data_IF_505765961183
#
_entry.id   IF_505765961183
#
_cell.length_a   1.000
_cell.length_b   1.000
_cell.length_c   1.000
_cell.angle_alpha   90.00
_cell.angle_beta   90.00
_cell.angle_gamma   90.00
#
_symmetry.space_group_name_H-M   'P 1'
#
loop_
_entity.id
_entity.type
_entity.pdbx_description
1 polymer ?
#
# COMPACT_ATOMS: atom_id res chain seq x y z
N UNK A 1 -1.08 4.50 -2.16
CA UNK A 1 -1.80 5.36 -0.48
C UNK A 1 -2.94 6.03 -0.44
N UNK A 2 -3.30 5.76 0.69
CA UNK A 2 -4.32 6.13 1.16
C UNK A 2 -4.52 6.79 1.99
N UNK A 3 -5.50 7.53 2.74
CA UNK A 3 -5.42 8.78 3.46
C UNK A 3 -5.12 8.04 4.87
N UNK A 4 -5.39 6.51 6.11
CA UNK A 4 -5.41 5.84 6.21
C UNK A 4 -3.57 5.90 6.39
N UNK A 5 -3.17 5.67 5.41
CA UNK A 5 -1.65 5.55 5.54
C UNK A 5 -0.94 6.50 5.79
N UNK A 6 -1.65 7.85 5.24
CA UNK A 6 -0.86 9.25 5.59
C UNK A 6 -0.65 9.42 6.70
N UNK A 7 -2.06 9.17 7.79
CA UNK A 7 -2.10 9.29 9.19
C UNK A 7 -1.69 7.89 10.33
N UNK A 8 -0.79 7.09 9.37
CA UNK A 8 -0.24 6.32 9.88
C UNK A 8 1.33 6.51 10.08
N UNK A 9 1.82 7.11 9.21
CA UNK A 9 3.35 7.82 8.51
C UNK A 9 3.52 8.89 9.51
N UNK A 10 2.18 10.07 9.48
CA UNK A 10 2.35 11.22 10.15
C UNK A 10 2.79 10.89 11.28
N UNK A 11 1.75 9.92 12.26
CA UNK A 11 2.39 9.70 13.47
C UNK A 11 3.62 9.14 13.81
N UNK A 12 4.12 7.70 13.04
CA UNK A 12 5.44 7.93 12.81
C UNK A 12 6.39 8.90 13.15
N UNK A 13 6.64 9.53 11.83
CA UNK A 13 7.31 10.56 12.45
C UNK A 13 7.20 11.39 13.05
N UNK A 14 6.26 12.15 13.67
CA UNK A 14 5.92 13.13 14.87
C UNK A 14 6.49 12.42 16.36
N UNK A 15 6.78 10.93 16.25
CA UNK A 15 6.95 10.26 17.19
C UNK A 15 8.85 9.95 17.18
N UNK A 16 9.03 9.71 15.78
CA UNK A 16 10.80 9.59 15.64
C UNK A 16 11.56 10.72 15.52
N UNK A 17 11.10 11.67 15.23
CA UNK A 17 11.44 12.96 14.60
C UNK A 17 12.08 13.55 15.76
N UNK A 18 11.77 13.99 16.63
CA UNK A 18 12.22 14.72 17.97
C UNK A 18 13.66 14.17 18.75
N UNK A 19 13.30 12.70 17.87
CA UNK A 19 14.30 11.77 18.74
C UNK A 19 15.56 11.87 17.79
N UNK A 20 15.94 12.35 16.70
CA UNK A 20 16.92 11.94 15.45
C UNK A 20 16.96 10.66 14.89
N UNK A 21 15.77 10.15 15.11
CA UNK A 21 15.67 8.36 14.55
C UNK A 21 15.25 8.22 13.19
N UNK A 22 15.85 7.55 12.35
CA UNK A 22 14.91 7.44 10.79
C UNK A 22 13.43 6.78 10.97
N UNK A 23 12.58 7.22 10.22
CA UNK A 23 11.33 6.69 9.58
C UNK A 23 11.37 6.13 9.16
N UNK A 24 10.81 4.37 8.52
CA UNK A 24 10.94 3.49 7.65
C UNK A 24 9.77 3.15 7.37
N UNK A 25 9.40 2.62 6.13
CA UNK A 25 8.43 1.19 6.00
C UNK A 25 8.88 0.42 5.59
N UNK A 26 7.97 -0.91 5.72
CA UNK A 26 8.14 -2.27 5.41
C UNK A 26 6.83 -2.28 4.07
N UNK A 27 7.51 -3.02 3.35
CA UNK A 27 6.33 -3.60 2.26
C UNK A 27 6.89 -4.85 1.53
N UNK A 28 5.92 -5.52 0.63
CA UNK A 28 6.50 -6.56 0.12
C UNK A 28 6.39 -6.73 -1.43
N UNK A 29 7.10 -7.68 -1.83
CA UNK A 29 6.98 -7.89 -3.18
C UNK A 29 7.46 -9.50 -3.56
N UNK A 30 6.72 -10.44 -4.26
CA UNK A 30 5.37 -9.94 -4.58
C UNK A 30 4.57 -9.84 -3.13
N UNK A 31 2.94 -8.93 -3.43
CA UNK A 31 1.94 -8.64 -2.45
C UNK A 31 1.61 -10.55 -1.54
N UNK A 32 1.85 -10.51 -0.60
CA UNK A 32 1.90 -11.94 0.22
C UNK A 32 0.10 -12.73 -0.77
N UNK A 33 -0.63 -11.56 -1.13
CA UNK A 33 -1.89 -12.74 -1.36
C UNK A 33 -1.78 -13.04 -2.60
N UNK A 34 -0.37 -12.44 -3.64
CA UNK A 34 0.14 -12.88 -4.91
C UNK A 34 0.15 -14.49 -4.77
N UNK A 35 0.97 -15.19 -3.60
CA UNK A 35 1.48 -16.33 -3.66
C UNK A 35 0.48 -17.18 -3.05
N UNK A 36 -0.33 -16.34 -1.77
CA UNK A 36 -1.37 -17.32 -1.15
C UNK A 36 -2.55 -17.57 -2.45
N UNK A 37 -2.91 -16.76 -2.71
CA UNK A 37 -4.10 -16.96 -4.09
C UNK A 37 -3.76 -16.66 -5.29
N UNK A 38 -2.86 -18.13 -5.94
CA UNK A 38 -2.34 -17.50 -7.25
C UNK A 38 -3.35 -17.58 -8.52
N UNK A 39 -4.52 -17.70 -8.03
CA UNK A 39 -5.66 -17.76 -9.03
C UNK A 39 -6.68 -16.69 -9.17
N UNK A 40 -6.41 -15.81 -7.94
CA UNK A 40 -7.27 -14.47 -7.87
C UNK A 40 -6.34 -13.68 -8.49
N UNK A 41 -6.59 -12.97 -9.56
CA UNK A 41 -5.92 -11.89 -9.77
C UNK A 41 -6.13 -10.26 -9.63
N UNK A 42 -5.84 -10.47 -8.19
CA UNK A 42 -5.95 -8.79 -7.44
C UNK A 42 -5.27 -8.10 -8.34
N UNK A 43 -5.90 -7.35 -8.85
CA UNK A 43 -5.49 -6.25 -9.01
C UNK A 43 -5.06 -5.25 -7.94
N UNK A 44 -4.01 -4.71 -8.04
CA UNK A 44 -3.28 -3.87 -7.29
C UNK A 44 -3.79 -2.17 -7.35
N UNK A 45 -3.49 -1.68 -6.33
CA UNK A 45 -3.80 -0.28 -6.59
C UNK A 45 -2.68 0.58 -6.91
N UNK A 46 -1.59 0.25 -6.94
CA UNK A 46 0.08 0.79 -7.07
C UNK A 46 0.84 -0.69 -7.71
N UNK A 47 1.70 -0.44 -8.31
CA UNK A 47 2.68 -1.20 -8.54
C UNK A 47 3.73 -0.90 -7.33
N UNK A 48 4.64 -2.51 -6.56
CA UNK A 48 5.66 -1.86 -5.26
C UNK A 48 6.33 -0.71 -5.72
N UNK A 49 7.06 -0.41 -6.60
CA UNK A 49 7.79 0.52 -6.88
C UNK A 49 7.37 1.99 -6.49
N UNK A 50 5.82 2.17 -7.19
CA UNK A 50 5.06 3.40 -6.92
C UNK A 50 4.55 3.27 -5.83
N UNK A 51 4.28 2.29 -5.38
CA UNK A 51 3.92 2.36 -3.43
C UNK A 51 5.17 2.75 -3.00
N UNK A 52 6.41 2.54 -2.79
CA UNK A 52 6.94 2.84 -2.21
C UNK A 52 8.01 4.61 -2.22
N UNK A 53 7.74 5.05 -3.89
CA UNK A 53 7.63 6.06 -4.42
C UNK A 53 6.76 7.15 -3.62
N UNK A 54 5.26 6.84 -3.38
CA UNK A 54 4.32 7.44 -2.45
C UNK A 54 4.70 7.58 -1.03
N UNK A 55 5.03 6.38 -0.55
CA UNK A 55 5.40 6.35 1.31
C UNK A 55 6.88 7.67 1.61
N UNK A 56 7.45 7.72 0.45
CA UNK A 56 9.24 8.18 0.72
C UNK A 56 8.15 10.01 0.34
N UNK A 57 7.00 10.32 -0.43
CA UNK A 57 6.74 11.44 -0.83
C UNK A 57 6.02 11.97 0.28
N UNK A 58 4.84 10.97 1.22
CA UNK A 58 5.13 11.45 2.69
C UNK A 58 6.05 11.50 3.86
N UNK A 59 7.63 12.28 3.69
CA UNK A 59 8.38 12.05 4.48
C UNK A 59 8.42 11.13 5.19
N UNK A 60 9.07 10.27 4.98
CA UNK A 60 9.71 9.06 5.20
C UNK A 60 11.20 8.54 4.48
N UNK A 61 11.84 8.12 5.48
CA UNK A 61 12.94 8.22 4.76
C UNK A 61 14.01 6.91 4.57
N UNK A 62 12.69 5.90 4.61
CA UNK A 62 13.37 4.79 3.63
C UNK A 62 11.74 3.64 3.30
N UNK A 63 11.89 3.32 2.62
CA UNK A 63 10.76 1.81 2.33
C UNK A 63 12.08 1.10 1.91
N UNK A 64 11.79 -0.54 3.07
CA UNK A 64 12.15 -1.19 2.74
C UNK A 64 11.21 -2.54 2.13
N UNK A 65 11.39 -2.91 1.14
CA UNK A 65 10.69 -3.98 0.36
C UNK A 65 11.34 -5.25 0.54
N UNK A 66 10.50 -6.04 1.08
CA UNK A 66 10.80 -7.26 1.73
C UNK A 66 10.38 -8.53 0.85
N UNK A 67 11.25 -9.27 -0.22
CA UNK A 67 11.01 -10.41 -0.71
C UNK A 67 9.99 -11.57 -0.22
N UNK A 68 8.86 -11.63 -0.76
CA UNK A 68 8.08 -12.39 -0.18
C UNK A 68 8.27 -13.77 -0.32
N UNK A 69 8.79 -14.87 0.03
CA UNK A 69 9.19 -16.25 -0.20
C UNK A 69 7.74 -16.93 0.98
N UNK A 70 7.62 -18.12 0.38
CA UNK A 70 6.91 -18.81 1.40
C UNK A 70 7.54 -19.36 2.55
N UNK A 71 8.57 -19.38 3.04
CA UNK A 71 9.07 -19.46 4.37
C UNK A 71 8.77 -18.12 4.79
N UNK A 72 8.84 -16.65 4.70
CA UNK A 72 8.55 -15.66 5.16
C UNK A 72 6.99 -15.75 5.32
N UNK A 73 6.19 -15.93 4.77
CA UNK A 73 4.37 -16.60 4.94
C UNK A 73 4.48 -17.63 5.95
N UNK A 74 5.50 -18.53 6.21
CA UNK A 74 4.60 -19.47 7.21
C UNK A 74 5.73 -19.45 8.49
N UNK A 75 6.23 -17.72 8.81
CA UNK A 75 6.59 -17.17 10.33
C UNK A 75 5.19 -17.03 10.84
N UNK A 76 5.47 -17.50 12.55
CA UNK A 76 4.71 -17.38 13.27
C UNK A 76 4.66 -15.71 13.14
N UNK A 77 3.28 -15.36 14.24
CA UNK A 77 3.07 -14.13 14.29
C UNK A 77 4.48 -13.71 15.46
N UNK A 78 4.94 -14.42 16.42
CA UNK A 78 5.91 -13.99 17.18
C UNK A 78 7.42 -14.26 16.58
N UNK A 79 7.72 -14.78 15.74
CA UNK A 79 8.66 -15.22 14.72
C UNK A 79 9.01 -13.90 13.92
N UNK A 80 7.78 -13.71 13.10
CA UNK A 80 8.18 -12.27 12.01
C UNK A 80 7.75 -11.45 12.92
N UNK A 81 7.87 -11.03 14.08
CA UNK A 81 8.28 -9.99 15.44
C UNK A 81 9.81 -10.29 15.23
N UNK A 82 10.05 -10.91 15.90
CA UNK A 82 11.06 -11.50 16.28
C UNK A 82 12.54 -11.05 15.54
N UNK A 83 12.61 -11.99 14.19
CA UNK A 83 13.05 -12.16 13.51
C UNK A 83 13.22 -10.87 12.46
N UNK A 84 12.39 -10.70 12.04
CA UNK A 84 12.44 -9.29 10.99
C UNK A 84 12.30 -8.20 11.21
N UNK A 85 11.36 -7.82 12.15
CA UNK A 85 11.17 -6.84 12.79
C UNK A 85 12.19 -6.11 13.87
N UNK A 86 12.19 -6.87 15.26
CA UNK A 86 13.38 -6.99 15.78
C UNK A 86 14.95 -6.81 15.52
N UNK A 87 15.28 -8.29 15.28
CA UNK A 87 16.40 -8.27 14.35
C UNK A 87 17.00 -7.85 13.68
N UNK A 88 16.20 -7.34 12.73
CA UNK A 88 16.52 -6.31 11.08
C UNK A 88 16.94 -5.23 11.34
N UNK A 89 15.39 -4.66 12.07
CA UNK A 89 15.38 -3.01 12.11
C UNK A 89 15.48 -2.60 13.05
N UNK A 90 15.66 -3.25 14.58
CA UNK A 90 15.90 -2.77 16.11
C UNK A 90 14.97 -1.57 15.91
N UNK A 91 13.49 -1.89 16.00
CA UNK A 91 12.76 -0.63 15.96
C UNK A 91 12.22 -0.06 17.41
N UNK A 92 12.88 1.34 17.38
CA UNK A 92 12.77 2.50 18.78
C UNK A 92 10.88 2.48 18.89
N UNK A 93 10.45 2.54 17.94
CA UNK A 93 8.48 2.54 17.81
C UNK A 93 8.28 2.31 16.91
N UNK A 94 7.16 1.44 16.49
CA UNK A 94 6.38 0.78 16.14
C UNK A 94 5.22 1.74 15.57
N UNK A 95 4.53 1.85 14.44
CA UNK A 95 3.05 2.57 13.95
C UNK A 95 2.29 1.99 13.59
N UNK A 96 0.92 1.38 13.61
CA UNK A 96 0.03 0.85 13.25
C UNK A 96 -1.35 0.96 13.35
N UNK A 97 -1.90 0.65 12.14
CA UNK A 97 -3.40 0.43 12.63
C UNK A 97 -4.12 -0.26 13.19
N UNK A 98 -5.59 -0.18 13.69
CA UNK A 98 -6.07 -0.44 14.73
C UNK A 98 -6.58 -2.65 14.27
N UNK A 99 -6.78 -2.27 12.69
CA UNK A 99 -6.87 -4.13 12.70
C UNK A 99 -5.58 -4.36 11.90
N UNK A 100 -4.29 -4.04 12.39
CA UNK A 100 -3.56 -4.41 12.11
C UNK A 100 -3.27 -5.93 12.13
N UNK A 101 -2.92 -6.94 11.00
CA UNK A 101 -2.55 -8.14 11.36
C UNK A 101 -1.40 -9.13 10.82
N UNK A 102 -0.73 -10.05 10.99
CA UNK A 102 0.71 -9.91 10.97
C UNK A 102 0.91 -11.37 11.10
N UNK A 103 1.82 -12.27 10.32
CA UNK A 103 2.50 -13.79 10.52
C UNK A 103 1.53 -14.51 10.02
N UNK A 104 2.03 -16.23 10.13
CA UNK A 104 1.06 -16.82 8.96
C UNK A 104 -0.56 -16.95 9.70
N UNK A 105 -1.29 -16.63 8.40
CA UNK A 105 -2.66 -17.12 8.11
C UNK A 105 -2.75 -15.79 8.73
N UNK A 106 -2.55 -14.54 9.33
CA UNK A 106 -2.84 -13.31 10.10
C UNK A 106 -2.99 -13.56 11.20
N UNK A 107 -2.52 -14.74 11.71
CA UNK A 107 -2.81 -14.77 13.69
C UNK A 107 -2.53 -13.86 14.30
N UNK A 108 -1.58 -13.25 14.05
CA UNK A 108 -0.75 -11.67 15.47
C UNK A 108 -2.07 -10.97 14.96
N UNK A 109 -2.54 -10.27 16.27
CA UNK A 109 -3.31 -9.05 16.14
C UNK A 109 -2.02 -8.27 16.68
N UNK A 110 -2.90 -6.84 17.00
CA UNK A 110 -2.68 -5.59 17.54
C UNK A 110 -2.10 -5.89 19.17
N UNK A 111 -3.66 -6.81 19.82
CA UNK A 111 -2.56 -7.10 21.15
C UNK A 111 -1.81 -7.86 21.48
N UNK A 112 -1.19 -8.82 19.98
CA UNK A 112 -0.26 -9.49 21.09
C UNK A 112 1.37 -8.79 20.44
N UNK A 113 1.44 -7.98 19.36
CA UNK A 113 1.95 -6.91 18.79
C UNK A 113 2.02 -5.96 19.81
N UNK A 114 1.59 -5.48 21.31
CA UNK A 114 1.89 -4.31 21.75
C UNK A 114 2.29 -4.91 23.31
N UNK A 115 1.98 -6.42 23.77
CA UNK A 115 2.14 -7.54 24.58
C UNK A 115 4.09 -7.75 24.43
N UNK A 116 4.16 -7.69 23.06
CA UNK A 116 5.61 -7.95 22.76
C UNK A 116 6.75 -6.87 22.56
N UNK A 117 5.47 -5.38 22.24
CA UNK A 117 6.69 -4.23 22.26
C UNK A 117 6.68 -3.62 23.44
N UNK A 118 5.71 -3.90 24.22
CA UNK A 118 6.18 -3.35 26.13
C UNK A 118 6.92 -4.26 26.53
N UNK A 119 7.05 -6.06 26.46
CA UNK A 119 8.39 -6.53 26.79
C UNK A 119 9.70 -6.21 26.18
N UNK A 120 9.30 -5.98 25.21
CA UNK A 120 11.56 -5.15 24.38
C UNK A 120 11.24 -3.98 24.66
N UNK A 121 10.32 -3.16 25.38
CA UNK A 121 10.70 -1.66 25.14
C UNK A 121 10.74 -1.02 24.06
N UNK A 122 9.44 -1.31 23.20
CA UNK A 122 10.17 -0.66 22.04
C UNK A 122 8.51 0.08 22.05
N UNK A 123 8.36 1.37 21.82
CA UNK A 123 7.12 2.20 21.56
C UNK A 123 5.97 1.60 20.77
N UNK A 124 4.88 1.26 21.23
CA UNK A 124 3.85 1.16 20.03
C UNK A 124 2.64 2.43 19.99
N UNK A 125 2.33 2.69 19.11
CA UNK A 125 0.95 4.02 18.11
C UNK A 125 0.35 3.02 17.79
N UNK A 126 -0.62 3.23 17.69
CA UNK A 126 -2.27 3.10 17.00
C UNK A 126 -2.60 3.93 16.39
N UNK A 127 -3.15 3.88 15.05
CA UNK A 127 -4.14 4.85 14.26
C UNK A 127 -5.36 4.46 14.25
N UNK A 128 -6.46 5.02 14.69
CA UNK A 128 -7.34 4.82 14.13
C UNK A 128 -8.10 4.56 13.44
N UNK A 129 -8.64 4.43 12.38
CA UNK A 129 -9.21 4.15 10.75
C UNK A 129 -9.59 5.68 10.58
N UNK A 130 -8.94 6.64 9.33
CA UNK A 130 -9.52 7.69 8.44
C UNK A 130 -10.81 7.05 8.41
N UNK A 131 -11.77 7.88 8.69
CA UNK A 131 -13.48 7.62 7.78
C UNK A 131 -13.52 9.06 7.04
N UNK A 132 -14.10 8.63 6.30
CA UNK A 132 -15.03 9.72 5.25
C UNK A 132 -16.25 9.77 4.82
N UNK A 133 -17.29 10.72 5.02
CA UNK A 133 -18.87 10.12 5.18
C UNK A 133 -19.08 8.86 5.92
N UNK A 134 -18.42 8.75 7.36
CA UNK A 134 -18.88 7.69 7.86
C UNK A 134 -18.30 6.72 7.93
N UNK A 135 -17.66 6.37 6.79
CA UNK A 135 -17.05 5.13 6.41
C UNK A 135 -15.73 5.23 6.29
N UNK A 136 -14.92 4.26 6.96
CA UNK A 136 -13.70 3.92 6.94
C UNK A 136 -13.00 3.67 5.85
N UNK A 137 -11.49 4.38 5.78
CA UNK A 137 -11.16 4.49 4.34
C UNK A 137 -10.07 2.91 4.36
N UNK A 138 -10.10 2.47 2.88
CA UNK A 138 -8.97 0.88 3.09
C UNK A 138 -9.17 0.68 1.38
N UNK A 139 -8.01 0.27 0.93
CA UNK A 139 -7.39 -0.30 -0.04
C UNK A 139 -8.78 -1.15 -0.90
N UNK A 140 -9.76 -1.90 0.20
CA UNK A 140 -11.10 -2.72 -0.54
C UNK A 140 -12.09 -1.79 -1.02
N UNK A 141 -12.38 -0.69 0.17
CA UNK A 141 -12.94 0.44 -0.52
C UNK A 141 -12.87 1.43 -1.31
N UNK A 142 -11.49 1.64 -2.31
CA UNK A 142 -10.86 2.07 -3.16
C UNK A 142 -10.82 1.29 -4.14
N UNK A 143 -10.92 0.03 -4.37
CA UNK A 143 -10.85 -1.26 -5.00
C UNK A 143 -12.53 -0.96 -5.89
N UNK A 144 -13.32 -1.30 -5.12
CA UNK A 144 -14.74 -1.23 -5.52
C UNK A 144 -15.08 -0.04 -5.97
N UNK A 145 -14.85 1.23 -5.47
CA UNK A 145 -14.73 2.16 -6.28
C UNK A 145 -14.73 2.49 -7.67
N UNK A 146 -13.70 2.26 -8.12
CA UNK A 146 -12.76 1.82 -9.00
C UNK A 146 -13.16 1.09 -10.44
N UNK A 147 -14.00 -0.28 -9.67
CA UNK A 147 -14.35 -1.34 -10.56
C UNK A 147 -16.22 -0.89 -10.44
N UNK A 148 -16.64 0.06 -9.94
CA UNK A 148 -17.83 0.85 -9.99
C UNK A 148 -17.45 2.07 -11.33
N UNK A 149 -16.34 2.22 -11.70
CA UNK A 149 -15.87 3.42 -12.12
C UNK A 149 -16.02 4.88 -11.60
N UNK A 150 -16.34 4.90 -10.15
CA UNK A 150 -16.23 5.95 -9.06
C UNK A 150 -15.11 6.84 -9.06
N UNK A 151 -14.51 6.90 -10.08
CA UNK A 151 -12.62 7.57 -9.72
C UNK A 151 -12.58 8.64 -8.91
N UNK A 152 -13.92 9.71 -8.95
CA UNK A 152 -13.70 10.79 -8.13
C UNK A 152 -13.96 10.32 -7.49
N UNK A 153 -14.66 9.63 -6.49
CA UNK A 153 -14.89 9.27 -4.73
C UNK A 153 -13.72 8.17 -4.20
N UNK A 154 -12.87 7.45 -5.38
CA UNK A 154 -11.84 6.57 -5.17
C UNK A 154 -11.02 7.96 -4.88
N UNK A 155 -10.69 9.07 -5.68
CA UNK A 155 -9.56 9.87 -5.26
C UNK A 155 -9.84 10.59 -4.31
N UNK A 156 -10.81 11.10 -3.24
CA UNK A 156 -11.03 11.30 -1.95
C UNK A 156 -10.72 10.81 -1.15
N UNK A 157 -10.38 9.71 -1.12
CA UNK A 157 -9.95 8.75 -0.34
C UNK A 157 -8.32 8.58 -0.22
N UNK A 158 -7.46 8.97 -1.67
CA UNK A 158 -6.52 8.53 -2.34
C UNK A 158 -5.69 9.55 -1.66
N UNK A 159 -3.85 9.96 -1.18
CA UNK A 159 -3.27 10.93 -1.03
C UNK A 159 -2.86 11.50 -1.78
N UNK A 160 -2.50 10.95 -3.46
CA UNK A 160 -2.33 10.99 -5.11
C UNK A 160 -3.54 10.80 -5.33
N UNK A 161 -3.50 11.29 -6.38
CA UNK A 161 -5.07 11.12 -7.49
C UNK A 161 -4.56 9.38 -8.41
N UNK A 162 -5.47 8.61 -8.76
CA UNK A 162 -5.27 7.16 -8.71
C UNK A 162 -4.42 7.31 -10.21
N UNK A 163 -3.66 6.54 -10.41
CA UNK A 163 -2.60 6.49 -11.78
C UNK A 163 -2.81 4.92 -12.47
N UNK A 164 -3.04 4.56 -13.53
CA UNK A 164 -2.87 3.59 -14.45
C UNK A 164 -1.49 3.78 -14.68
N UNK A 165 -0.98 2.22 -14.99
CA UNK A 165 0.35 2.40 -15.46
C UNK A 165 0.74 1.20 -16.75
N UNK A 166 1.13 1.30 -17.53
CA UNK A 166 1.32 0.80 -18.90
C UNK A 166 2.71 0.89 -20.02
N UNK A 167 2.64 0.49 -20.91
CA UNK A 167 3.31 0.14 -22.40
C UNK A 167 2.55 0.95 -23.14
N UNK A 168 2.94 1.83 -23.78
CA UNK A 168 2.45 2.34 -25.35
C UNK A 168 2.71 1.50 -26.08
N UNK A 169 1.36 0.88 -26.96
CA UNK A 169 1.47 0.24 -28.16
C UNK A 169 0.87 0.97 -29.18
N UNK A 170 1.64 0.28 -30.10
CA UNK A 170 0.77 0.83 -31.61
C UNK A 170 -0.21 0.56 -31.73
N UNK A 171 -1.79 1.02 -31.92
CA UNK A 171 -2.80 0.23 -32.03
C UNK A 171 -3.30 0.21 -33.37
N UNK A 172 -4.50 0.06 -34.11
CA UNK A 172 -4.81 -0.13 -35.32
C UNK A 172 -5.36 1.13 -35.88
N UNK A 173 -4.40 2.89 -35.47
CA UNK A 173 -4.22 3.84 -36.07
C UNK A 173 -5.65 4.04 -36.38
N UNK A 174 -6.59 3.99 -36.00
CA UNK A 174 -7.73 4.49 -36.29
C UNK A 174 -7.93 6.09 -36.17
N UNK A 175 -7.66 6.25 -34.73
CA UNK A 175 -7.72 7.70 -33.82
C UNK A 175 -6.81 8.54 -35.14
N UNK A 176 -5.54 7.90 -35.47
CA UNK A 176 -4.80 9.18 -36.62
C UNK A 176 -5.59 9.23 -37.94
N UNK A 177 -6.62 8.75 -38.26
CA UNK A 177 -7.66 8.81 -39.72
C UNK A 177 -8.39 9.39 -39.08
N UNK A 178 -8.78 9.71 -38.20
CA UNK A 178 -10.07 10.75 -37.53
C UNK A 178 -9.43 11.77 -37.03
N UNK A 179 -7.91 12.44 -37.14
CA UNK A 179 -7.67 13.35 -36.45
C UNK A 179 -6.94 13.31 -35.30
N UNK A 180 -7.46 12.33 -34.53
CA UNK A 180 -7.43 12.37 -32.86
C UNK A 180 -6.48 11.00 -32.66
N UNK A 181 -4.95 11.01 -32.98
CA UNK A 181 -4.20 10.40 -32.42
C UNK A 181 -4.52 9.59 -30.80
N UNK A 182 -4.45 8.63 -31.07
CA UNK A 182 -4.52 7.97 -29.51
C UNK A 182 -3.64 6.94 -29.36
N UNK A 183 -2.93 6.51 -27.95
CA UNK A 183 -2.08 5.63 -27.30
C UNK A 183 -2.80 4.58 -26.89
N UNK A 184 -2.37 3.34 -26.89
CA UNK A 184 -2.89 2.01 -26.24
C UNK A 184 -2.07 1.73 -25.53
N UNK A 185 -2.58 1.36 -24.42
CA UNK A 185 -1.42 1.02 -22.85
C UNK A 185 -2.03 -0.54 -22.97
N UNK A 186 -0.52 -1.64 -22.97
CA UNK A 186 -0.20 -2.63 -22.43
C UNK A 186 0.40 -3.14 -21.36
N UNK A 187 -0.02 -4.37 -20.84
CA UNK A 187 0.94 -4.40 -19.21
C UNK A 187 1.21 -3.54 -18.65
N UNK A 188 -0.72 -3.08 -17.95
CA UNK A 188 -1.13 -2.43 -17.17
C UNK A 188 -1.08 -3.89 -15.84
N UNK A 189 -0.62 -3.25 -14.70
CA UNK A 189 -0.18 -4.10 -13.59
C UNK A 189 -1.55 -3.80 -12.43
N UNK A 190 -1.57 -2.75 -12.69
CA UNK A 190 -2.93 -2.04 -11.65
C UNK A 190 -3.92 -2.16 -12.26
N UNK A 191 -5.24 -2.21 -11.09
CA UNK A 191 -6.57 -2.23 -11.29
C UNK A 191 -6.94 -1.18 -12.65
N UNK A 192 -7.51 -1.47 -13.62
CA UNK A 192 -7.79 -0.37 -14.77
C UNK A 192 -9.66 -0.12 -13.75
N UNK A 193 -10.09 1.12 -13.80
CA UNK A 193 -11.23 1.21 -13.46
C UNK A 193 -12.36 0.78 -14.91
N UNK A 194 -13.67 0.50 -13.96
CA UNK A 194 -14.20 0.04 -15.20
C UNK A 194 -14.43 0.89 -16.46
N UNK A 195 -14.97 0.09 -17.29
CA UNK A 195 -15.41 0.63 -18.53
C UNK A 195 -15.57 2.10 -18.72
N UNK A 196 -15.21 3.36 -19.07
CA UNK A 196 -15.69 4.25 -19.41
C UNK A 196 -14.71 5.36 -20.07
N UNK A 197 -15.53 6.83 -20.08
CA UNK A 197 -14.47 7.75 -20.89
C UNK A 197 -13.88 8.53 -19.33
N UNK A 198 -13.06 8.54 -19.32
CA UNK A 198 -12.30 9.50 -17.90
C UNK A 198 -11.83 10.61 -18.45
N UNK A 199 -11.61 11.63 -17.84
CA UNK A 199 -10.37 12.92 -17.89
C UNK A 199 -9.04 12.86 -16.76
N UNK A 200 -7.66 12.78 -17.55
CA UNK A 200 -7.04 12.91 -17.00
C UNK A 200 -5.77 13.16 -17.29
N UNK A 201 -4.35 13.26 -16.76
CA UNK A 201 -3.26 13.65 -17.13
C UNK A 201 -2.28 12.61 -17.34
N UNK A 202 -2.04 12.79 -19.12
CA UNK A 202 -0.87 11.47 -19.49
C UNK A 202 0.75 12.06 -19.02
N UNK A 203 1.35 11.11 -18.01
CA UNK A 203 2.53 11.72 -18.30
C UNK A 203 3.87 10.20 -18.83
N UNK A 204 4.80 10.75 -19.39
CA UNK A 204 5.38 9.83 -20.75
C UNK A 204 7.26 9.86 -19.54
#
# INVERSE_FOLDING_TARGET
VHLGHREIVARLISLVQPRGLPSIALTFDPHPAELLHPGLARRFLTTTRRRAELLLSLGLDAVFVLNTTPELLKLSAEAFYSEVLCRCFHPAAIAEGEDFHFGHNRQGTLSDLKRWANRDSIELTTVSPVRISGTAVSSSRIRGLLEEGNVADANDLLVFPYRVEGQVEQGQRRGKALGFPTANLRNVHTLVPHDGVYAGVATT
#
